data_IF_628287356763
#
_entry.id   IF_628287356763
#
_cell.length_a   1.000
_cell.length_b   1.000
_cell.length_c   1.000
_cell.angle_alpha   90.00
_cell.angle_beta   90.00
_cell.angle_gamma   90.00
#
_symmetry.space_group_name_H-M   'P 1'
#
loop_
_entity.id
_entity.type
_entity.pdbx_description
1 polymer ?
#
# COMPACT_ATOMS: atom_id res chain seq x y z
N UNK A 1 -24.18 -6.85 -3.70
CA UNK A 1 -23.95 -7.21 -2.42
C UNK A 1 -23.24 -9.02 -3.25
N UNK A 2 -22.14 -9.23 -2.26
CA UNK A 2 -22.24 -10.34 -2.58
C UNK A 2 -22.33 -11.52 -1.93
N UNK A 3 -22.63 -11.80 -3.00
CA UNK A 3 -24.13 -13.15 -2.67
C UNK A 3 -23.22 -14.73 -2.16
N UNK A 4 -23.21 -15.42 -1.19
CA UNK A 4 -22.73 -16.78 -0.40
C UNK A 4 -23.88 -17.82 -0.40
N UNK A 5 -23.84 -18.26 -1.26
CA UNK A 5 -24.38 -19.78 -1.71
C UNK A 5 -24.37 -20.63 -1.09
N UNK A 6 -24.91 -21.48 -0.34
CA UNK A 6 -24.82 -23.01 0.38
C UNK A 6 -25.80 -24.26 -0.25
N UNK A 7 -24.65 -24.76 -1.05
CA UNK A 7 -25.57 -25.99 -1.67
C UNK A 7 -25.31 -27.04 -0.66
N UNK A 8 -26.13 -28.28 -0.52
CA UNK A 8 -25.75 -29.68 -0.66
C UNK A 8 -25.83 -30.29 -1.93
N UNK A 9 -24.59 -30.34 -2.25
CA UNK A 9 -24.37 -31.20 -3.64
C UNK A 9 -24.65 -32.30 -3.76
N UNK A 10 -24.57 -33.46 -2.38
CA UNK A 10 -24.90 -34.65 -2.93
C UNK A 10 -23.47 -35.87 -3.85
N UNK A 11 -22.71 -35.07 -4.47
CA UNK A 11 -21.36 -35.18 -4.89
C UNK A 11 -20.88 -34.40 -6.60
N UNK A 12 -20.32 -33.85 -5.85
CA UNK A 12 -19.16 -32.76 -6.98
C UNK A 12 -19.25 -33.13 -8.34
N UNK A 13 -19.03 -34.38 -8.49
CA UNK A 13 -18.69 -34.81 -10.20
C UNK A 13 -20.04 -34.90 -11.06
N UNK A 14 -21.50 -35.71 -10.13
CA UNK A 14 -21.91 -35.79 -10.99
C UNK A 14 -22.79 -34.74 -10.77
N UNK A 15 -23.00 -33.32 -10.10
CA UNK A 15 -23.40 -32.09 -9.75
C UNK A 15 -22.98 -31.02 -10.70
N UNK A 16 -21.76 -31.15 -11.43
CA UNK A 16 -20.79 -30.61 -11.73
C UNK A 16 -21.25 -29.14 -12.74
N UNK A 17 -22.48 -29.61 -13.75
CA UNK A 17 -23.41 -28.93 -14.78
C UNK A 17 -24.04 -27.94 -13.72
N UNK A 18 -24.78 -28.48 -12.88
CA UNK A 18 -25.63 -27.97 -12.02
C UNK A 18 -24.92 -26.74 -11.59
N UNK A 19 -23.89 -27.09 -10.75
CA UNK A 19 -23.37 -26.33 -10.28
C UNK A 19 -22.68 -24.84 -10.89
N UNK A 20 -22.49 -25.56 -12.25
CA UNK A 20 -21.71 -24.21 -12.97
C UNK A 20 -23.49 -23.09 -13.46
N UNK A 21 -24.54 -24.15 -13.75
CA UNK A 21 -25.06 -23.00 -14.17
C UNK A 21 -25.99 -22.56 -12.45
N UNK A 22 -25.90 -22.52 -11.86
CA UNK A 22 -26.01 -22.36 -10.51
C UNK A 22 -25.15 -20.73 -10.17
N UNK A 23 -23.86 -21.41 -10.46
CA UNK A 23 -22.68 -19.82 -10.16
C UNK A 23 -22.97 -19.02 -11.33
N UNK A 24 -23.55 -19.37 -12.51
CA UNK A 24 -23.19 -18.23 -13.43
C UNK A 24 -25.34 -17.33 -13.26
N UNK A 25 -25.99 -18.17 -12.68
CA UNK A 25 -27.35 -17.71 -12.57
C UNK A 25 -26.97 -16.72 -10.72
N UNK A 26 -26.66 -16.98 -9.90
CA UNK A 26 -26.29 -16.52 -8.59
C UNK A 26 -25.43 -15.32 -8.88
N UNK A 27 -24.41 -15.78 -9.40
CA UNK A 27 -22.99 -14.65 -9.66
C UNK A 27 -22.36 -14.58 -7.90
N UNK A 28 -22.41 -15.50 -7.37
CA UNK A 28 -22.42 -15.83 -6.33
C UNK A 28 -20.71 -15.39 -5.86
N UNK A 29 -20.29 -14.82 -4.83
CA UNK A 29 -18.64 -14.87 -4.84
C UNK A 29 -18.10 -15.71 -3.79
N UNK A 30 -19.03 -16.33 -3.37
CA UNK A 30 -18.47 -17.85 -2.65
C UNK A 30 -19.79 -18.84 -2.56
N UNK A 31 -19.78 -19.96 -2.94
CA UNK A 31 -20.47 -21.12 -2.86
C UNK A 31 -19.87 -22.48 -2.04
N UNK A 32 -20.53 -22.73 -0.54
CA UNK A 32 -20.08 -23.17 0.20
C UNK A 32 -21.26 -24.57 -0.22
N UNK A 33 -20.00 -25.43 -0.74
CA UNK A 33 -20.68 -27.17 -1.26
C UNK A 33 -20.71 -27.56 0.18
N UNK A 34 -21.41 -28.16 0.98
CA UNK A 34 -22.10 -29.39 1.96
C UNK A 34 -21.75 -30.75 1.29
N UNK A 35 -21.79 -31.65 2.59
CA UNK A 35 -21.83 -33.11 2.20
C UNK A 35 -20.85 -33.85 1.05
N UNK A 36 -19.50 -33.14 0.67
CA UNK A 36 -19.05 -33.58 -0.55
C UNK A 36 -17.34 -33.53 -0.18
N UNK A 37 -16.87 -34.82 0.14
CA UNK A 37 -15.66 -35.28 0.40
C UNK A 37 -15.25 -35.15 -1.20
N UNK A 38 -14.21 -34.21 -1.29
CA UNK A 38 -13.73 -33.66 -2.67
C UNK A 38 -11.87 -34.44 -1.82
N UNK A 39 -11.80 -35.34 -3.23
CA UNK A 39 -10.57 -35.46 -2.93
C UNK A 39 -9.42 -34.59 -3.99
N UNK A 40 -7.86 -35.01 -3.51
CA UNK A 40 -6.80 -34.29 -4.45
C UNK A 40 -7.34 -34.38 -5.81
N UNK A 41 -7.31 -33.53 -6.88
CA UNK A 41 -7.31 -33.55 -7.99
C UNK A 41 -8.49 -33.21 -9.04
N UNK A 42 -9.50 -32.59 -8.45
CA UNK A 42 -10.70 -31.98 -8.66
C UNK A 42 -10.51 -30.68 -8.91
N UNK A 43 -10.71 -30.26 -10.00
CA UNK A 43 -10.83 -28.54 -10.26
C UNK A 43 -12.26 -28.00 -10.29
N UNK A 44 -12.22 -26.34 -9.65
CA UNK A 44 -13.33 -26.06 -9.44
C UNK A 44 -13.85 -25.31 -11.61
N UNK A 45 -15.11 -24.30 -11.31
CA UNK A 45 -15.77 -23.65 -12.36
C UNK A 45 -15.01 -22.44 -12.74
N UNK A 46 -14.27 -22.47 -14.05
CA UNK A 46 -13.33 -21.71 -13.99
C UNK A 46 -13.90 -20.11 -13.43
N UNK A 47 -12.75 -19.49 -13.27
CA UNK A 47 -13.06 -17.90 -12.34
C UNK A 47 -13.30 -18.06 -10.45
N UNK A 48 -13.33 -19.30 -10.52
CA UNK A 48 -13.41 -19.79 -9.00
C UNK A 48 -12.35 -20.77 -8.35
N UNK A 49 -11.69 -20.75 -7.27
CA UNK A 49 -10.86 -21.12 -6.31
C UNK A 49 -11.21 -22.36 -5.90
N UNK A 50 -10.89 -23.66 -5.51
CA UNK A 50 -11.38 -24.68 -5.05
C UNK A 50 -10.18 -24.33 -3.51
N UNK A 51 -11.44 -24.19 -2.86
CA UNK A 51 -10.94 -24.22 -1.13
C UNK A 51 -11.32 -25.17 -0.14
N UNK A 52 -10.58 -26.69 -0.77
CA UNK A 52 -10.66 -27.97 0.38
C UNK A 52 -11.22 -27.14 2.04
N UNK A 53 -11.77 -27.73 2.37
CA UNK A 53 -12.24 -27.39 4.01
C UNK A 53 -11.95 -27.87 4.41
N UNK A 54 -10.64 -29.03 4.33
CA UNK A 54 -10.27 -30.04 4.89
C UNK A 54 -9.25 -29.72 6.27
N UNK A 55 -8.62 -28.32 6.60
CA UNK A 55 -7.99 -27.98 7.34
C UNK A 55 -9.09 -27.18 8.46
N UNK A 56 -8.85 -26.90 9.67
CA UNK A 56 -9.03 -25.65 10.37
C UNK A 56 -8.63 -24.31 10.30
N UNK A 57 -7.41 -24.10 9.44
CA UNK A 57 -6.75 -23.25 9.31
C UNK A 57 -7.78 -22.36 8.19
N UNK A 58 -7.72 -22.93 7.22
CA UNK A 58 -8.50 -22.83 6.05
C UNK A 58 -9.90 -22.15 6.26
N UNK A 59 -10.48 -22.46 7.08
CA UNK A 59 -11.84 -22.04 7.59
C UNK A 59 -11.53 -21.13 8.63
N UNK A 60 -10.55 -20.68 9.35
CA UNK A 60 -10.65 -19.81 9.81
C UNK A 60 -10.35 -18.57 8.99
N UNK A 61 -9.55 -18.67 8.16
CA UNK A 61 -9.02 -17.43 7.16
C UNK A 61 -10.68 -17.38 6.19
N UNK A 62 -11.33 -17.98 5.90
CA UNK A 62 -12.78 -17.50 5.17
C UNK A 62 -13.37 -17.02 6.24
N UNK A 63 -13.47 -17.54 7.71
CA UNK A 63 -14.11 -16.44 8.76
C UNK A 63 -13.52 -15.22 8.86
N UNK A 64 -12.16 -15.29 8.61
CA UNK A 64 -11.79 -13.63 8.90
C UNK A 64 -11.65 -13.12 7.64
N UNK A 65 -11.70 -13.35 6.56
CA UNK A 65 -12.15 -12.69 5.24
C UNK A 65 -13.44 -12.27 5.05
N UNK A 66 -14.52 -13.34 5.03
CA UNK A 66 -15.91 -13.03 5.07
C UNK A 66 -16.63 -12.22 6.22
N UNK A 67 -16.33 -12.82 7.32
CA UNK A 67 -17.71 -12.43 8.54
C UNK A 67 -16.32 -11.09 9.19
N UNK A 68 -14.96 -11.45 9.64
CA UNK A 68 -13.95 -10.46 10.74
C UNK A 68 -13.95 -9.32 9.88
N UNK A 69 -13.71 -9.33 8.30
CA UNK A 69 -13.75 -8.14 7.73
C UNK A 69 -15.02 -6.66 8.19
N UNK A 70 -16.10 -7.85 8.01
CA UNK A 70 -17.53 -6.48 8.21
C UNK A 70 -17.60 -6.08 9.52
N UNK A 71 -17.01 -7.21 10.72
CA UNK A 71 -17.11 -7.08 12.04
C UNK A 71 -16.09 -5.72 12.10
N UNK A 72 -14.68 -5.67 11.47
CA UNK A 72 -13.91 -4.56 11.89
C UNK A 72 -14.27 -3.27 10.68
N UNK A 73 -14.71 -3.16 10.24
CA UNK A 73 -15.36 -2.35 9.08
C UNK A 73 -16.18 -1.27 9.88
N UNK A 74 -15.71 -0.13 10.19
CA UNK A 74 -16.12 1.07 10.74
C UNK A 74 -16.20 0.58 12.64
N UNK A 75 -15.01 -0.17 13.24
CA UNK A 75 -15.06 -0.47 14.35
C UNK A 75 -14.78 0.45 15.19
N UNK A 76 -13.67 1.52 14.70
CA UNK A 76 -13.19 2.64 15.39
C UNK A 76 -14.44 3.49 15.93
N UNK A 77 -15.73 3.84 14.78
CA UNK A 77 -16.72 4.28 14.76
C UNK A 77 -17.57 3.59 16.13
N UNK A 78 -18.37 2.78 15.48
CA UNK A 78 -19.48 1.92 15.80
C UNK A 78 -18.89 0.84 17.78
N UNK A 79 -17.76 1.13 17.65
CA UNK A 79 -16.80 0.78 18.66
C UNK A 79 -17.06 1.62 19.95
N UNK A 80 -17.46 2.94 19.85
CA UNK A 80 -18.01 3.64 20.61
C UNK A 80 -19.17 3.68 21.78
N UNK A 81 -20.07 2.77 21.00
CA UNK A 81 -21.64 2.20 21.32
C UNK A 81 -21.60 1.70 22.88
N UNK A 82 -22.83 1.81 23.10
CA UNK A 82 -23.58 1.32 24.47
C UNK A 82 -23.12 -0.41 24.31
N UNK A 83 -22.17 -0.98 25.65
CA UNK A 83 -22.26 -2.48 25.30
C UNK A 83 -23.03 -3.44 25.16
N UNK A 84 -24.77 -2.83 25.56
CA UNK A 84 -25.38 -3.38 25.27
C UNK A 84 -25.89 -3.68 23.60
N UNK A 85 -25.21 -2.78 22.98
CA UNK A 85 -25.49 -2.59 21.45
C UNK A 85 -24.54 -3.37 21.32
N UNK A 86 -23.39 -3.70 21.39
CA UNK A 86 -22.03 -4.24 20.88
C UNK A 86 -22.33 -5.93 21.35
N UNK A 87 -22.96 -6.03 22.26
CA UNK A 87 -23.07 -7.48 22.76
C UNK A 87 -24.24 -8.52 21.45
N UNK A 88 -24.96 -8.27 20.83
CA UNK A 88 -25.08 -8.94 20.13
C UNK A 88 -24.02 -9.64 18.80
N UNK A 89 -23.02 -9.05 18.71
CA UNK A 89 -21.63 -9.03 17.93
C UNK A 89 -21.77 -10.48 18.39
N UNK A 90 -21.13 -10.39 19.62
CA UNK A 90 -20.54 -11.46 20.07
C UNK A 90 -20.57 -13.20 19.09
N UNK A 91 -22.29 -13.29 19.64
CA UNK A 91 -22.24 -14.62 19.06
C UNK A 91 -21.95 -14.79 18.00
N UNK A 92 -22.33 -14.13 16.66
CA UNK A 92 -21.65 -14.30 15.58
C UNK A 92 -20.12 -14.32 15.55
N UNK A 93 -19.69 -13.71 16.34
CA UNK A 93 -17.90 -13.82 16.58
C UNK A 93 -17.70 -15.31 16.86
N UNK A 94 -18.18 -15.96 18.01
CA UNK A 94 -18.19 -16.73 18.92
C UNK A 94 -18.84 -18.06 18.05
N UNK A 95 -19.70 -17.67 17.12
CA UNK A 95 -20.74 -19.44 16.04
C UNK A 95 -19.38 -19.67 15.13
N UNK A 96 -18.92 -18.10 14.60
CA UNK A 96 -17.76 -18.15 13.52
C UNK A 96 -16.68 -18.81 13.50
N UNK A 97 -16.14 -18.95 15.13
CA UNK A 97 -15.02 -19.36 15.47
C UNK A 97 -15.26 -20.84 15.62
N UNK A 98 -16.65 -21.39 16.54
CA UNK A 98 -16.76 -22.94 16.67
C UNK A 98 -17.38 -23.39 15.17
N UNK A 99 -17.69 -22.91 14.44
CA UNK A 99 -17.66 -23.43 13.05
C UNK A 99 -16.24 -23.48 12.34
N UNK A 100 -15.34 -23.12 12.36
CA UNK A 100 -14.62 -23.06 12.12
C UNK A 100 -12.88 -23.91 12.77
N UNK A 101 -13.28 -23.93 13.64
CA UNK A 101 -12.38 -25.06 14.89
C UNK A 101 -13.46 -26.56 14.66
N UNK A 102 -14.38 -26.37 14.37
CA UNK A 102 -15.00 -27.75 14.71
C UNK A 102 -15.53 -28.04 16.05
N UNK A 103 -15.97 -27.12 16.93
CA UNK A 103 -16.01 -26.84 18.41
C UNK A 103 -17.14 -27.10 18.71
N UNK A 104 -17.75 -27.60 19.89
CA UNK A 104 -19.17 -28.00 20.29
C UNK A 104 -19.46 -26.73 20.88
N UNK A 105 -21.24 -26.67 20.40
CA UNK A 105 -22.01 -25.29 20.83
C UNK A 105 -21.83 -24.87 22.65
N UNK A 106 -21.32 -26.06 23.22
CA UNK A 106 -21.24 -25.56 25.05
C UNK A 106 -19.59 -25.17 24.74
N UNK A 107 -19.40 -25.18 24.09
CA UNK A 107 -17.48 -25.01 24.06
C UNK A 107 -17.69 -23.84 25.17
N UNK A 108 -16.90 -23.50 25.65
CA UNK A 108 -16.23 -22.46 26.85
C UNK A 108 -15.83 -21.13 25.85
N UNK A 109 -16.08 -19.89 26.01
CA UNK A 109 -15.70 -18.70 25.03
C UNK A 109 -13.86 -18.95 25.49
N UNK A 110 -13.57 -18.95 26.42
CA UNK A 110 -12.17 -18.59 26.27
C UNK A 110 -11.36 -19.60 26.11
N UNK A 111 -11.86 -20.69 26.15
CA UNK A 111 -11.22 -21.83 25.33
C UNK A 111 -10.98 -22.21 23.75
N UNK A 112 -12.05 -21.14 23.57
CA UNK A 112 -12.38 -20.94 22.05
C UNK A 112 -11.50 -20.30 21.60
N UNK A 113 -11.24 -19.09 22.16
CA UNK A 113 -10.21 -18.01 21.70
C UNK A 113 -9.08 -18.38 21.69
N UNK A 114 -8.66 -19.79 22.89
CA UNK A 114 -7.05 -19.69 23.02
C UNK A 114 -7.11 -21.10 22.00
N UNK A 115 -7.70 -21.92 21.47
CA UNK A 115 -7.62 -22.80 20.97
C UNK A 115 -7.87 -22.20 19.18
N UNK A 116 -8.70 -20.70 18.71
CA UNK A 116 -8.35 -20.42 17.48
C UNK A 116 -7.41 -19.34 17.63
N UNK A 117 -6.57 -18.90 18.51
CA UNK A 117 -5.91 -17.56 19.01
C UNK A 117 -6.30 -16.54 18.22
N UNK A 118 -7.24 -16.52 18.53
CA UNK A 118 -7.96 -15.25 18.56
C UNK A 118 -8.53 -14.57 19.48
N UNK A 119 -8.65 -13.02 19.60
CA UNK A 119 -9.48 -12.19 20.91
C UNK A 119 -10.37 -11.95 20.94
N UNK A 120 -11.09 -11.56 21.77
CA UNK A 120 -12.27 -11.07 22.00
C UNK A 120 -12.76 -10.06 20.94
N UNK A 121 -14.08 -9.54 20.75
CA UNK A 121 -13.97 -8.50 19.73
C UNK A 121 -13.88 -7.01 20.30
N UNK A 122 -14.20 -7.23 21.40
CA UNK A 122 -13.68 -5.89 22.42
C UNK A 122 -11.79 -5.77 22.04
N UNK A 123 -11.44 -6.27 22.81
CA UNK A 123 -9.99 -6.33 22.58
C UNK A 123 -9.70 -5.75 21.46
N UNK A 124 -10.39 -6.66 20.41
CA UNK A 124 -9.78 -6.30 18.83
C UNK A 124 -10.45 -5.05 18.60
N UNK A 125 -11.29 -4.71 18.74
CA UNK A 125 -11.73 -3.22 18.10
C UNK A 125 -10.61 -2.24 19.13
N UNK A 126 -10.67 -2.18 20.21
CA UNK A 126 -9.50 -1.86 20.97
C UNK A 126 -8.03 -1.55 20.01
N UNK A 127 -7.53 -2.96 19.40
CA UNK A 127 -6.44 -3.34 18.56
C UNK A 127 -6.54 -2.28 17.85
N UNK A 128 -7.43 -2.20 16.74
CA UNK A 128 -7.89 -1.31 15.61
C UNK A 128 -7.84 -0.18 15.62
N UNK A 129 -8.65 0.41 17.37
CA UNK A 129 -8.20 1.52 17.75
C UNK A 129 -7.07 2.75 17.54
N UNK A 130 -6.21 1.90 18.72
CA UNK A 130 -4.73 2.29 19.14
C UNK A 130 -4.50 1.82 17.88
N UNK A 131 -4.14 1.49 16.26
CA UNK A 131 -3.61 1.45 15.27
C UNK A 131 -3.93 2.55 14.17
N UNK A 132 -5.67 2.73 14.71
CA UNK A 132 -5.79 3.69 13.78
C UNK A 132 -5.23 5.39 14.18
N UNK A 133 -5.05 5.47 15.82
CA UNK A 133 -4.71 6.64 16.60
C UNK A 133 -3.19 6.94 16.02
N UNK A 134 -2.32 5.26 16.21
CA UNK A 134 -0.74 5.73 16.11
C UNK A 134 -0.88 6.31 14.31
N UNK A 135 -1.92 5.49 12.95
CA UNK A 135 -1.49 6.10 12.29
C UNK A 135 -1.79 7.16 11.70
N UNK A 136 -2.69 7.78 12.74
CA UNK A 136 -3.26 9.26 12.56
C UNK A 136 -2.54 9.96 12.78
N UNK A 137 -1.91 9.87 13.95
CA UNK A 137 -0.44 10.77 14.53
C UNK A 137 0.46 10.69 13.27
N UNK A 138 1.11 9.39 12.64
CA UNK A 138 2.09 10.02 11.84
C UNK A 138 1.80 10.48 10.93
N UNK A 139 0.52 11.02 10.28
CA UNK A 139 -0.32 11.75 9.29
C UNK A 139 -0.76 13.24 9.10
N UNK A 140 0.53 13.93 10.03
CA UNK A 140 -0.58 15.58 9.82
C UNK A 140 -1.51 16.02 8.78
N UNK A 141 -1.03 15.57 7.89
CA UNK A 141 -1.79 16.29 6.67
C UNK A 141 -3.52 15.56 6.31
N UNK A 142 -3.63 14.26 7.31
CA UNK A 142 -5.05 13.51 7.59
C UNK A 142 -5.93 14.55 7.77
N UNK A 143 -7.03 15.19 7.11
CA UNK A 143 -8.44 15.90 7.57
C UNK A 143 -9.00 15.67 9.23
N UNK A 144 -8.31 14.26 9.50
CA UNK A 144 -9.36 14.30 10.89
C UNK A 144 -8.35 13.98 11.46
N UNK A 145 -6.78 14.61 11.36
CA UNK A 145 -5.67 14.66 12.90
C UNK A 145 -6.12 15.62 13.85
N UNK A 146 -6.15 16.24 13.41
CA UNK A 146 -6.57 17.67 14.04
C UNK A 146 -7.92 17.78 14.95
N UNK A 147 -9.64 17.03 14.31
CA UNK A 147 -10.23 16.56 14.92
C UNK A 147 -10.29 15.65 15.90
N UNK A 148 -9.48 14.27 15.90
CA UNK A 148 -9.31 13.49 16.66
C UNK A 148 -8.13 13.92 17.90
N UNK A 149 -6.92 14.46 17.53
CA UNK A 149 -5.98 14.44 18.23
C UNK A 149 -5.96 15.73 19.14
N UNK A 150 -6.65 17.32 18.58
CA UNK A 150 -6.65 17.95 19.42
C UNK A 150 -8.33 18.52 19.82
N UNK A 151 -9.00 17.78 19.18
CA UNK A 151 -10.06 18.03 19.95
C UNK A 151 -10.15 17.89 21.26
N UNK A 152 -10.46 18.65 22.28
CA UNK A 152 -10.85 18.59 23.71
C UNK A 152 -11.70 17.14 24.05
N UNK A 153 -10.76 16.52 24.96
CA UNK A 153 -11.70 15.06 25.04
C UNK A 153 -12.87 15.03 26.29
N UNK A 154 -13.04 16.74 26.61
CA UNK A 154 -14.47 16.99 26.89
C UNK A 154 -15.38 17.42 26.09
N UNK A 155 -15.25 17.48 25.31
CA UNK A 155 -16.05 17.62 24.01
C UNK A 155 -17.09 16.63 23.79
N UNK A 156 -16.06 15.70 23.43
CA UNK A 156 -16.76 13.67 24.29
C UNK A 156 -17.21 13.05 25.11
N UNK A 157 -17.26 13.89 26.19
CA UNK A 157 -17.39 13.62 27.41
C UNK A 157 -18.82 14.24 27.75
N UNK A 158 -19.71 14.93 26.77
CA UNK A 158 -20.32 15.95 26.83
C UNK A 158 -21.83 14.98 27.26
N UNK A 159 -21.99 14.64 28.79
CA UNK A 159 -23.32 14.05 29.14
C UNK A 159 -22.67 13.07 30.11
N UNK A 160 -23.78 13.69 31.51
CA UNK A 160 -22.98 12.42 32.71
C UNK A 160 -23.75 10.96 32.41
N UNK A 161 -23.23 10.68 31.94
CA UNK A 161 -23.63 9.11 31.51
C UNK A 161 -23.43 8.26 30.17
N UNK A 162 -22.56 9.02 29.52
CA UNK A 162 -21.81 8.87 28.21
C UNK A 162 -20.38 8.12 28.51
N UNK A 163 -20.52 6.89 27.51
CA UNK A 163 -19.17 6.41 27.90
C UNK A 163 -18.18 7.05 26.73
N UNK A 164 -17.17 7.30 27.03
CA UNK A 164 -15.74 7.99 26.13
C UNK A 164 -15.95 7.28 24.95
N UNK A 165 -15.73 8.32 24.01
CA UNK A 165 -15.77 7.33 22.78
C UNK A 165 -14.21 6.04 22.60
N UNK A 166 -14.25 5.47 21.41
CA UNK A 166 -13.57 4.47 21.59
C UNK A 166 -12.07 4.73 21.74
N UNK A 167 -11.77 5.92 20.94
CA UNK A 167 -11.23 6.67 20.75
C UNK A 167 -9.98 7.35 21.93
N UNK A 168 -11.06 8.75 22.32
CA UNK A 168 -10.87 8.91 23.83
C UNK A 168 -9.96 8.30 24.67
N UNK A 169 -10.78 6.45 24.89
CA UNK A 169 -10.46 5.83 25.68
C UNK A 169 -8.72 5.00 25.49
N UNK A 170 -8.58 5.39 24.26
CA UNK A 170 -7.06 4.57 23.55
C UNK A 170 -6.01 5.81 24.10
N UNK A 171 -6.31 7.18 24.07
CA UNK A 171 -5.37 8.06 24.83
C UNK A 171 -5.28 7.66 26.24
N UNK A 172 -6.50 7.63 27.21
CA UNK A 172 -6.35 7.33 28.18
C UNK A 172 -5.71 5.62 28.29
N UNK A 173 -5.69 4.85 28.10
CA UNK A 173 -4.84 3.94 27.64
C UNK A 173 -3.62 3.92 27.28
N UNK A 174 -2.85 4.83 26.73
CA UNK A 174 -1.51 5.22 26.40
C UNK A 174 -0.78 5.79 27.71
N UNK A 175 -1.83 6.64 27.98
CA UNK A 175 -1.88 7.42 29.46
C UNK A 175 -1.19 6.25 30.26
N UNK A 176 -1.69 5.26 31.09
CA UNK A 176 -1.84 4.49 31.70
C UNK A 176 -0.67 3.86 31.93
N UNK A 177 -0.19 3.47 30.46
CA UNK A 177 0.71 2.89 29.80
C UNK A 177 1.85 3.06 29.98
N UNK A 178 2.20 4.96 30.32
CA UNK A 178 3.17 5.73 29.96
C UNK A 178 4.15 5.54 28.88
N UNK A 179 3.19 5.26 27.83
CA UNK A 179 3.35 5.52 26.01
C UNK A 179 3.45 6.79 25.76
N UNK A 180 4.73 7.80 25.02
CA UNK A 180 4.25 8.65 24.62
C UNK A 180 4.51 8.92 23.49
N UNK A 181 3.26 9.51 22.63
CA UNK A 181 2.80 9.59 21.40
C UNK A 181 3.87 10.65 20.75
N UNK A 182 4.90 11.24 20.93
CA UNK A 182 5.96 12.00 20.55
C UNK A 182 6.69 10.99 20.18
N UNK A 183 7.15 9.51 20.23
CA UNK A 183 8.31 9.53 19.55
C UNK A 183 7.97 8.60 18.19
N UNK A 184 6.53 8.98 17.91
CA UNK A 184 6.03 8.83 16.42
C UNK A 184 6.36 9.28 15.33
N UNK A 185 7.19 8.83 14.11
CA UNK A 185 7.55 9.56 13.41
C UNK A 185 6.93 10.17 11.79
N UNK A 186 6.90 11.39 11.39
CA UNK A 186 5.88 11.59 10.81
C UNK A 186 5.98 11.22 9.36
N UNK A 187 5.03 10.59 8.70
CA UNK A 187 4.97 10.05 7.15
C UNK A 187 4.76 11.26 6.55
N UNK A 188 5.57 11.58 5.58
CA UNK A 188 5.65 12.43 4.67
C UNK A 188 5.36 11.66 3.27
N UNK A 189 3.51 11.30 3.23
CA UNK A 189 3.06 10.82 2.19
C UNK A 189 3.16 12.01 0.84
N UNK A 190 4.25 11.07 0.03
CA UNK A 190 4.11 11.84 -1.18
C UNK A 190 2.99 12.36 -2.09
N UNK A 191 2.91 13.43 -2.47
CA UNK A 191 1.93 14.14 -3.71
C UNK A 191 2.61 14.51 -4.86
N UNK A 192 2.10 14.65 -5.85
CA UNK A 192 1.06 14.03 -6.23
C UNK A 192 1.52 12.34 -5.60
N UNK A 193 0.01 11.56 -6.13
CA UNK A 193 -0.33 10.26 -5.34
C UNK A 193 0.84 9.21 -6.71
N UNK A 194 1.13 7.93 -5.91
CA UNK A 194 1.81 7.36 -7.05
C UNK A 194 0.79 6.54 -8.26
N UNK A 195 -0.27 7.39 -8.67
CA UNK A 195 -1.21 7.13 -9.86
C UNK A 195 -1.60 8.52 -10.73
N UNK A 196 -1.20 9.29 -9.99
CA UNK A 196 -0.63 10.30 -10.52
C UNK A 196 -0.51 10.76 -11.75
N UNK A 197 -0.58 10.90 -13.32
CA UNK A 197 0.26 11.00 -14.17
C UNK A 197 0.95 11.82 -14.36
N UNK A 198 2.14 10.75 -13.91
CA UNK A 198 3.99 12.17 -14.45
C UNK A 198 4.25 11.65 -16.15
N UNK A 199 3.49 12.88 -16.77
CA UNK A 199 4.43 12.81 -17.76
C UNK A 199 5.98 13.47 -18.14
N UNK A 200 6.82 12.42 -18.03
CA UNK A 200 8.11 12.05 -18.15
C UNK A 200 8.34 12.69 -19.45
N UNK A 201 8.58 13.39 -20.25
CA UNK A 201 8.67 13.17 -21.49
C UNK A 201 10.42 12.94 -21.90
N UNK A 202 10.14 11.85 -22.19
CA UNK A 202 12.50 10.92 -22.46
C UNK A 202 12.44 11.62 -23.87
N UNK A 203 13.15 12.07 -24.62
CA UNK A 203 13.78 11.87 -25.67
C UNK A 203 14.44 10.88 -25.53
N UNK A 204 14.73 10.00 -26.59
CA UNK A 204 15.67 9.01 -26.97
C UNK A 204 15.93 8.89 -28.46
N UNK A 205 15.52 9.95 -29.32
CA UNK A 205 15.75 10.11 -30.70
C UNK A 205 17.40 9.73 -31.12
N UNK A 206 18.09 9.97 -30.51
CA UNK A 206 19.89 10.44 -30.44
C UNK A 206 20.39 8.60 -30.42
N UNK A 207 19.44 7.91 -29.84
CA UNK A 207 19.76 6.39 -29.81
C UNK A 207 18.76 5.58 -30.57
N UNK A 208 18.70 5.88 -31.64
CA UNK A 208 18.00 5.61 -32.89
C UNK A 208 19.21 5.01 -34.28
N UNK A 209 20.28 6.41 -34.24
CA UNK A 209 21.19 5.89 -35.08
C UNK A 209 22.37 5.18 -34.60
N UNK A 210 22.75 4.44 -35.63
CA UNK A 210 23.77 3.03 -35.21
C UNK A 210 25.18 3.69 -34.88
N UNK A 211 26.19 3.56 -34.10
CA UNK A 211 27.29 4.42 -33.82
C UNK A 211 28.24 3.98 -34.51
N UNK A 212 28.27 3.33 -35.41
CA UNK A 212 29.24 2.64 -36.48
C UNK A 212 29.23 3.34 -37.70
N UNK A 213 28.27 3.71 -37.63
CA UNK A 213 27.97 4.71 -39.37
C UNK A 213 27.93 6.29 -39.71
N UNK A 214 28.10 6.90 -38.62
CA UNK A 214 27.69 8.19 -38.29
C UNK A 214 29.37 8.98 -37.48
N UNK A 215 29.69 10.20 -38.13
CA UNK A 215 30.18 10.96 -37.63
C UNK A 215 30.02 11.34 -36.27
N UNK A 216 31.20 11.93 -35.71
CA UNK A 216 30.55 12.81 -34.39
C UNK A 216 30.20 14.45 -34.73
N UNK A 217 30.75 14.90 -36.09
CA UNK A 217 29.95 16.21 -36.26
C UNK A 217 28.53 16.04 -36.20
N UNK A 218 27.89 14.93 -37.04
CA UNK A 218 26.35 15.03 -37.38
C UNK A 218 25.70 14.66 -35.38
N UNK A 219 26.50 13.92 -34.66
CA UNK A 219 25.95 13.91 -33.49
C UNK A 219 25.65 15.09 -32.75
N UNK A 220 26.71 15.72 -32.91
CA UNK A 220 26.70 17.52 -32.06
C UNK A 220 25.43 18.06 -32.97
N UNK A 221 25.24 18.51 -34.18
CA UNK A 221 24.30 18.53 -35.02
C UNK A 221 23.22 19.08 -34.62
N UNK A 222 23.02 17.02 -34.42
CA UNK A 222 21.70 16.68 -33.79
C UNK A 222 21.44 17.09 -32.21
N UNK A 223 22.75 17.13 -31.44
CA UNK A 223 22.19 17.93 -29.93
C UNK A 223 21.85 19.57 -30.14
N UNK A 224 22.84 19.87 -31.01
CA UNK A 224 22.15 21.14 -30.84
C UNK A 224 21.11 21.63 -31.39
N UNK A 225 20.76 20.98 -32.51
CA UNK A 225 19.13 20.98 -32.93
C UNK A 225 17.82 20.59 -31.97
N UNK A 226 18.66 19.63 -30.79
CA UNK A 226 17.53 19.14 -29.74
C UNK A 226 17.67 20.41 -28.86
N UNK A 227 18.84 21.17 -28.38
CA UNK A 227 19.29 21.89 -27.64
C UNK A 227 18.53 23.06 -27.69
N UNK A 228 18.17 23.39 -29.20
CA UNK A 228 17.43 24.75 -30.05
C UNK A 228 15.76 24.46 -29.57
N UNK A 229 15.52 23.42 -29.94
CA UNK A 229 13.84 22.85 -29.61
C UNK A 229 13.74 23.82 -28.24
N UNK A 230 14.79 23.30 -26.99
CA UNK A 230 14.50 23.24 -25.74
C UNK A 230 15.10 24.53 -25.41
N UNK A 231 15.77 25.44 -26.32
CA UNK A 231 15.84 27.02 -26.03
C UNK A 231 15.26 27.52 -24.75
N UNK A 232 14.19 27.58 -24.57
CA UNK A 232 13.10 28.36 -23.53
C UNK A 232 13.31 27.45 -22.16
N UNK A 233 13.83 26.63 -22.53
CA UNK A 233 14.66 25.89 -20.91
C UNK A 233 15.33 26.10 -20.11
N UNK A 234 15.34 26.07 -19.22
CA UNK A 234 16.99 25.69 -18.57
C UNK A 234 17.82 24.31 -18.48
N UNK A 235 18.73 24.67 -19.40
CA UNK A 235 19.64 23.10 -19.73
C UNK A 235 20.28 22.98 -18.33
N UNK A 236 20.53 21.60 -17.99
CA UNK A 236 21.46 20.91 -16.59
C UNK A 236 21.76 19.74 -17.30
N UNK A 237 23.12 19.49 -16.84
CA UNK A 237 23.88 18.14 -17.05
C UNK A 237 24.14 17.51 -16.18
N UNK A 238 23.79 15.94 -16.29
CA UNK A 238 24.37 15.13 -15.02
C UNK A 238 25.50 14.35 -15.85
N UNK A 239 26.67 13.47 -15.09
CA UNK A 239 27.43 12.56 -15.10
C UNK A 239 27.51 11.94 -13.88
N UNK A 240 27.17 10.36 -13.83
CA UNK A 240 27.78 9.28 -13.22
C UNK A 240 28.94 8.90 -12.97
N UNK A 241 30.23 9.54 -12.83
CA UNK A 241 31.53 8.82 -13.36
C UNK A 241 32.06 7.44 -12.53
N UNK A 242 32.41 6.62 -13.22
CA UNK A 242 33.37 5.94 -12.31
C UNK A 242 34.90 5.96 -13.05
N UNK A 243 35.39 5.79 -11.23
CA UNK A 243 36.85 5.82 -11.68
C UNK A 243 37.44 4.08 -10.32
N UNK A 244 37.88 3.37 -10.97
CA UNK A 244 37.80 1.87 -10.13
C UNK A 244 36.86 1.18 -9.37
N UNK A 245 36.93 1.16 -8.49
CA UNK A 245 35.90 0.51 -7.48
C UNK A 245 35.15 1.96 -7.14
N UNK A 246 35.55 3.13 -7.10
CA UNK A 246 34.92 4.48 -7.14
C UNK A 246 34.00 5.23 -7.80
N UNK A 247 32.60 5.47 -7.45
CA UNK A 247 31.57 5.94 -8.14
C UNK A 247 31.24 7.73 -7.58
N UNK A 248 31.23 8.26 -8.56
CA UNK A 248 30.83 9.94 -8.10
C UNK A 248 29.51 10.06 -9.16
N UNK A 249 28.50 10.85 -8.46
CA UNK A 249 27.56 11.71 -9.30
C UNK A 249 27.82 13.07 -8.70
N UNK A 250 27.81 14.02 -10.04
CA UNK A 250 27.18 15.23 -10.08
C UNK A 250 25.68 15.26 -11.37
N UNK A 251 25.34 16.77 -10.44
CA UNK A 251 24.99 17.80 -11.72
C UNK A 251 25.39 19.08 -11.85
N UNK A 252 25.21 19.53 -12.96
CA UNK A 252 25.98 20.71 -13.54
C UNK A 252 25.14 21.81 -14.29
N UNK A 253 24.69 22.98 -13.61
CA UNK A 253 24.10 24.43 -13.88
C UNK A 253 24.76 24.85 -14.90
N UNK A 254 24.79 25.26 -15.85
CA UNK A 254 25.72 26.10 -16.43
C UNK A 254 25.66 27.40 -16.43
N UNK A 255 24.11 27.98 -16.78
CA UNK A 255 23.46 29.03 -16.01
C UNK A 255 24.10 29.92 -14.28
N UNK A 256 24.03 28.74 -13.78
CA UNK A 256 24.13 29.77 -12.00
C UNK A 256 25.49 28.12 -11.66
N UNK A 257 26.87 27.95 -11.94
CA UNK A 257 28.06 27.26 -12.03
C UNK A 257 27.82 26.77 -10.16
N UNK A 258 27.90 28.51 -9.72
CA UNK A 258 27.94 27.74 -7.81
C UNK A 258 26.82 26.79 -7.69
N UNK A 259 25.46 26.08 -8.12
CA UNK A 259 24.91 25.36 -7.66
C UNK A 259 24.95 24.15 -8.54
N UNK A 260 26.24 23.65 -8.84
CA UNK A 260 26.17 22.36 -9.22
C UNK A 260 26.55 21.89 -7.99
N UNK A 261 26.42 20.15 -8.07
CA UNK A 261 26.49 19.50 -6.88
C UNK A 261 26.95 18.20 -7.54
N UNK A 262 28.29 17.79 -6.72
CA UNK A 262 28.80 16.27 -6.78
C UNK A 262 28.85 15.66 -5.42
N UNK A 263 28.29 14.54 -5.44
CA UNK A 263 28.60 13.61 -4.50
C UNK A 263 29.04 12.09 -4.73
N UNK A 264 29.65 11.97 -3.31
CA UNK A 264 30.45 10.17 -3.76
C UNK A 264 29.58 9.42 -2.97
N UNK A 265 29.36 8.24 -4.47
CA UNK A 265 28.17 7.20 -3.70
C UNK A 265 29.34 6.42 -2.74
N UNK A 266 28.52 5.41 -2.07
CA UNK A 266 29.47 3.96 -1.39
C UNK A 266 30.12 2.87 -2.12
N UNK A 267 30.83 2.82 -1.71
CA UNK A 267 31.97 1.81 -2.34
C UNK A 267 30.88 0.73 -2.83
N UNK A 268 31.22 -0.40 -3.84
CA UNK A 268 30.97 -1.42 -4.71
C UNK A 268 29.47 -1.04 -5.43
N UNK A 269 28.78 0.94 -5.59
CA UNK A 269 27.63 0.94 -6.60
C UNK A 269 28.06 1.25 -7.48
N UNK A 270 27.02 0.38 -8.70
CA UNK A 270 27.20 0.36 -10.11
C UNK A 270 27.33 2.09 -10.48
N UNK A 271 27.61 1.78 -11.82
CA UNK A 271 27.82 2.92 -12.74
C UNK A 271 25.92 3.85 -13.08
N UNK A 272 25.03 2.20 -13.15
CA UNK A 272 23.91 3.22 -13.18
C UNK A 272 23.22 3.90 -11.76
N UNK A 273 23.64 3.60 -10.60
CA UNK A 273 23.35 4.24 -9.42
C UNK A 273 23.87 5.17 -9.49
N UNK A 274 25.00 5.84 -9.82
CA UNK A 274 25.44 6.93 -10.24
C UNK A 274 25.14 7.99 -10.99
N UNK A 275 24.41 7.26 -11.91
CA UNK A 275 24.13 7.99 -13.16
C UNK A 275 22.51 8.53 -12.55
N UNK A 276 21.82 7.30 -11.59
CA UNK A 276 20.43 7.92 -11.32
C UNK A 276 20.71 8.89 -10.20
N UNK A 277 21.41 8.90 -9.03
CA UNK A 277 22.27 9.54 -8.70
C UNK A 277 21.76 10.99 -9.02
N UNK A 278 23.07 11.27 -10.35
CA UNK A 278 22.80 12.47 -10.96
C UNK A 278 21.99 13.50 -10.80
N UNK A 279 20.63 12.48 -11.40
CA UNK A 279 19.57 12.92 -12.09
C UNK A 279 18.90 13.36 -10.61
N UNK A 280 18.90 12.57 -9.72
CA UNK A 280 18.24 12.68 -7.80
C UNK A 280 18.84 14.38 -7.40
N UNK A 281 20.14 14.74 -7.73
CA UNK A 281 20.78 15.54 -7.36
C UNK A 281 20.27 16.79 -8.46
N UNK A 282 20.40 16.76 -9.53
CA UNK A 282 19.85 17.87 -10.28
C UNK A 282 18.04 18.03 -10.19
N UNK A 283 17.31 17.17 -9.95
CA UNK A 283 15.91 17.48 -9.42
C UNK A 283 15.74 17.77 -8.11
N UNK A 284 16.78 17.87 -7.06
CA UNK A 284 16.42 18.44 -6.07
C UNK A 284 17.20 20.11 -6.06
N UNK A 285 17.68 20.69 -6.48
CA UNK A 285 18.47 21.88 -6.99
C UNK A 285 17.62 22.52 -7.78
N UNK A 286 16.83 21.99 -8.98
CA UNK A 286 15.55 21.99 -9.72
C UNK A 286 14.65 22.40 -8.71
N UNK A 287 13.96 21.44 -7.70
CA UNK A 287 13.41 22.24 -6.74
C UNK A 287 13.28 23.13 -6.10
N UNK A 288 14.70 23.32 -5.89
CA UNK A 288 14.83 25.28 -5.26
C UNK A 288 14.63 26.37 -6.55
N UNK A 289 14.99 25.70 -8.00
CA UNK A 289 14.91 26.89 -8.74
C UNK A 289 14.09 27.08 -9.50
N UNK A 290 12.84 26.58 -9.34
CA UNK A 290 11.36 26.29 -9.80
C UNK A 290 10.47 27.31 -8.99
N UNK A 291 11.03 28.35 -8.27
CA UNK A 291 10.79 29.75 -8.07
C UNK A 291 10.79 30.57 -9.15
N UNK A 292 12.29 30.67 -9.77
CA UNK A 292 12.82 31.47 -10.57
C UNK A 292 11.97 31.05 -12.16
N UNK A 293 12.67 29.54 -12.49
CA UNK A 293 12.47 28.99 -13.72
C UNK A 293 11.13 27.84 -13.73
N UNK A 294 10.13 27.95 -14.63
CA UNK A 294 9.30 26.95 -14.70
C UNK A 294 9.88 25.96 -16.12
N UNK A 295 10.89 26.21 -16.69
CA UNK A 295 10.76 25.14 -17.47
C UNK A 295 12.39 24.49 -17.13
N UNK A 296 12.41 23.52 -17.59
CA UNK A 296 13.84 22.64 -17.06
C UNK A 296 13.89 21.14 -17.88
N UNK A 297 15.11 21.17 -18.32
CA UNK A 297 15.76 20.19 -19.58
C UNK A 297 16.91 19.25 -18.90
N UNK A 298 16.67 17.97 -18.32
CA UNK A 298 18.13 17.55 -18.18
C UNK A 298 18.74 16.69 -18.83
N UNK A 299 19.88 16.79 -19.52
CA UNK A 299 20.77 15.95 -20.06
C UNK A 299 21.55 15.39 -19.70
N UNK A 300 21.55 13.35 -19.90
CA UNK A 300 22.42 12.66 -19.50
C UNK A 300 22.63 11.73 -20.44
N UNK A 301 23.87 11.29 -20.23
CA UNK A 301 24.36 10.30 -21.73
C UNK A 301 24.20 8.71 -20.96
N UNK A 302 23.47 8.29 -20.03
CA UNK A 302 23.02 7.05 -19.34
C UNK A 302 21.76 6.61 -20.06
N UNK A 303 21.88 6.07 -21.45
CA UNK A 303 20.64 5.50 -21.97
C UNK A 303 19.20 4.36 -20.90
N UNK A 304 20.75 3.59 -19.94
CA UNK A 304 20.45 2.72 -19.08
C UNK A 304 18.77 3.74 -18.09
N UNK A 305 19.70 4.63 -17.27
CA UNK A 305 19.10 5.78 -16.61
C UNK A 305 17.39 6.09 -17.28
N UNK A 306 17.78 6.98 -18.50
CA UNK A 306 16.52 6.82 -19.02
C UNK A 306 15.22 5.99 -19.84
N UNK A 307 15.97 5.29 -19.86
CA UNK A 307 15.06 3.58 -20.18
C UNK A 307 14.28 3.63 -18.81
N UNK A 308 15.15 3.27 -17.28
CA UNK A 308 14.41 3.08 -16.01
C UNK A 308 13.31 4.03 -16.09
N UNK A 309 13.92 5.33 -16.01
CA UNK A 309 12.34 6.50 -15.64
C UNK A 309 11.54 6.32 -16.85
N UNK A 310 11.77 6.14 -17.92
CA UNK A 310 10.53 6.19 -18.73
C UNK A 310 9.74 4.94 -18.31
N UNK A 311 9.98 3.94 -18.22
CA UNK A 311 9.43 2.27 -18.16
C UNK A 311 8.51 2.78 -16.83
N UNK A 312 8.60 3.27 -16.11
CA UNK A 312 8.51 3.48 -14.87
C UNK A 312 8.04 1.94 -14.11
N UNK A 313 8.95 0.90 -14.31
CA UNK A 313 9.36 -0.25 -13.39
C UNK A 313 10.15 -0.05 -11.98
N UNK A 314 9.71 0.32 -11.24
CA UNK A 314 10.24 0.88 -10.05
C UNK A 314 9.64 -0.35 -9.21
N UNK A 315 10.48 -1.54 -9.22
CA UNK A 315 10.41 -3.12 -8.81
C UNK A 315 10.93 -2.55 -7.01
N UNK A 316 9.84 -2.47 -6.43
CA UNK A 316 10.19 -1.99 -5.05
C UNK A 316 9.67 -3.12 -4.44
#
# INVERSE_FOLDING_TARGET
MDTVVQWNIHGFRSNFKELKLLLNRSQSAVVALQECRLGEGQFPPRGYTLLLAQGRATLLRLYRTLVWSKLDYGSVIYGSAKKHVLRPLDPIHHQGLRIALGAFRTTHIKSLYAEAGEPSLEHRRMKLAFKYVLKLKSLPRNPCHDVVLEAPLSDFSAGAGSEPNLVANTFEHFKNANISLNIIDNLNVQCPPPWGEHNINVDISLTKQNKENISEVAYQKEFFRIKETFSNHYAVFTDGPKLEEKVAAAAFFPENPDRSKATRLRDGASVFSAELEGIALALTEIKNLAKYHKNFVIYSDSLSALQAIQSKNFKV
#
